data_IF_862055440777
#
_entry.id   IF_862055440777
#
_cell.length_a   1.000
_cell.length_b   1.000
_cell.length_c   1.000
_cell.angle_alpha   90.00
_cell.angle_beta   90.00
_cell.angle_gamma   90.00
#
_symmetry.space_group_name_H-M   'P 1'
#
loop_
_entity.id
_entity.type
_entity.pdbx_description
1 polymer ?
#
# COMPACT_ATOMS: atom_id res chain seq x y z
N UNK A 1 -12.52 5.29 -6.06
CA UNK A 1 -13.35 4.51 -6.88
C UNK A 1 -12.36 3.65 -7.32
N UNK A 2 -12.68 2.00 -6.95
CA UNK A 2 -11.81 1.11 -7.78
C UNK A 2 -12.14 0.98 -9.60
N UNK A 3 -10.68 1.01 -10.03
CA UNK A 3 -10.63 1.03 -11.36
C UNK A 3 -9.90 -0.33 -11.45
N UNK A 4 -9.00 -0.70 -11.24
CA UNK A 4 -7.80 -2.06 -11.33
C UNK A 4 -7.36 -2.31 -10.08
N UNK A 5 -7.60 -3.63 -9.42
CA UNK A 5 -7.06 -4.19 -7.97
C UNK A 5 -5.89 -4.78 -7.96
N UNK A 6 -5.20 -5.11 -8.85
CA UNK A 6 -4.16 -5.71 -9.54
C UNK A 6 -3.24 -5.13 -8.75
N UNK A 7 -1.90 -5.76 -7.56
CA UNK A 7 -1.51 -5.43 -6.91
C UNK A 7 -1.27 -4.66 -5.58
N UNK A 8 -3.26 -5.05 -5.25
CA UNK A 8 -3.47 -4.05 -4.21
C UNK A 8 -2.95 -4.95 -2.88
N UNK A 9 -3.11 -6.53 -2.99
CA UNK A 9 -2.46 -7.27 -1.98
C UNK A 9 -0.98 -6.79 -1.84
N UNK A 10 -0.07 -6.97 -2.86
CA UNK A 10 0.92 -6.85 -2.79
C UNK A 10 1.69 -5.68 -2.25
N UNK A 11 0.98 -4.19 -2.36
CA UNK A 11 1.27 -3.32 -1.72
C UNK A 11 1.00 -3.17 -0.18
N UNK A 12 -0.13 -3.76 0.02
CA UNK A 12 -0.48 -4.14 1.53
C UNK A 12 0.46 -4.65 2.26
N UNK A 13 1.06 -5.91 1.78
CA UNK A 13 1.95 -6.52 2.22
C UNK A 13 3.43 -6.06 2.16
N UNK A 14 3.79 -5.05 1.06
CA UNK A 14 5.01 -4.52 1.18
C UNK A 14 5.29 -3.52 1.90
N UNK A 15 3.95 -2.71 2.17
CA UNK A 15 3.93 -1.37 3.23
C UNK A 15 3.78 -1.79 4.23
N UNK A 16 3.38 -3.03 5.15
CA UNK A 16 3.53 -3.64 5.96
C UNK A 16 4.88 -4.18 6.37
N UNK A 17 5.50 -4.93 5.62
CA UNK A 17 6.70 -5.49 6.17
C UNK A 17 7.63 -4.18 6.06
N UNK A 18 7.21 -3.61 5.54
CA UNK A 18 8.18 -2.52 5.27
C UNK A 18 8.08 -1.52 6.74
N UNK A 19 7.08 -1.13 7.42
CA UNK A 19 7.03 -1.20 8.20
C UNK A 19 7.77 -1.53 9.99
N UNK A 20 6.96 -2.83 9.75
CA UNK A 20 7.61 -3.99 10.65
C UNK A 20 9.05 -3.90 10.60
N UNK A 21 9.56 -4.52 9.68
CA UNK A 21 11.08 -4.26 9.70
C UNK A 21 11.64 -2.86 10.02
N UNK A 22 10.94 -1.81 9.95
CA UNK A 22 11.87 -0.33 10.31
C UNK A 22 11.40 -0.57 12.17
N UNK A 23 10.59 -1.34 12.53
CA UNK A 23 10.71 -1.20 13.89
C UNK A 23 9.23 -0.37 14.52
N UNK A 24 8.08 0.48 13.46
CA UNK A 24 7.08 0.77 13.63
C UNK A 24 6.37 0.10 14.02
N UNK A 25 5.21 0.44 15.18
CA UNK A 25 4.25 -0.10 15.90
C UNK A 25 3.41 -0.26 14.61
N UNK A 26 2.89 -1.50 14.80
CA UNK A 26 1.57 -2.51 14.08
C UNK A 26 0.28 -1.70 13.65
N UNK A 27 -0.07 -1.12 14.14
CA UNK A 27 -1.35 -0.34 14.50
C UNK A 27 -0.87 0.55 13.30
N UNK A 28 -0.44 1.91 13.11
CA UNK A 28 0.00 2.75 12.39
C UNK A 28 0.70 2.55 10.81
N UNK A 29 1.23 0.69 11.11
CA UNK A 29 1.65 0.50 9.82
C UNK A 29 0.69 -0.22 9.18
N UNK A 30 -0.64 -1.15 9.37
CA UNK A 30 -1.86 -1.41 9.19
C UNK A 30 -2.65 -0.50 8.33
N UNK A 31 -2.87 0.69 9.21
CA UNK A 31 -3.56 2.36 8.64
C UNK A 31 -2.64 2.62 7.21
N UNK A 32 -1.38 2.85 7.23
CA UNK A 32 -0.62 2.95 6.11
C UNK A 32 -0.59 2.34 4.50
N UNK A 33 -0.42 0.80 5.51
CA UNK A 33 -0.39 -0.35 4.02
C UNK A 33 -2.28 -0.34 3.52
N UNK A 34 -3.48 -0.13 4.31
CA UNK A 34 -4.58 0.00 4.15
C UNK A 34 -5.03 1.01 3.28
N UNK A 35 -4.24 2.07 3.49
CA UNK A 35 -4.19 3.56 2.63
C UNK A 35 -3.42 3.29 1.14
N UNK A 36 -2.35 2.80 1.31
CA UNK A 36 -1.36 2.33 0.32
C UNK A 36 -1.96 1.70 -0.97
N UNK A 37 -2.78 0.16 -0.12
CA UNK A 37 -4.13 -0.48 -1.36
C UNK A 37 -4.71 0.29 -1.79
N UNK A 38 -5.51 0.74 -1.16
CA UNK A 38 -6.82 1.78 -1.88
C UNK A 38 -6.58 2.10 -2.92
N UNK A 39 -5.28 3.56 -2.32
CA UNK A 39 -4.65 4.24 -3.62
C UNK A 39 -4.44 3.45 -4.91
N UNK A 40 -3.49 2.68 -4.84
CA UNK A 40 -3.14 1.42 -5.79
C UNK A 40 -4.76 0.79 -6.53
N UNK A 41 -5.49 0.59 -5.68
CA UNK A 41 -7.33 0.15 -6.47
C UNK A 41 -7.41 1.36 -7.39
N UNK A 42 -6.87 2.82 -7.65
CA UNK A 42 -8.00 3.51 -8.11
C UNK A 42 -7.17 3.72 -9.54
N UNK A 43 -6.23 3.16 -9.65
CA UNK A 43 -5.05 3.24 -10.71
C UNK A 43 -4.51 2.12 -11.82
N UNK A 44 -4.76 2.30 -12.74
CA UNK A 44 -4.39 0.90 -13.71
C UNK A 44 -2.95 0.52 -13.29
N UNK A 45 -3.13 -0.66 -13.53
CA UNK A 45 -1.40 -1.30 -13.89
C UNK A 45 -0.66 -1.86 -12.52
N UNK A 46 -0.24 -3.01 -12.16
CA UNK A 46 0.56 -3.90 -11.48
C UNK A 46 1.66 -2.92 -10.51
N UNK A 47 2.65 -3.38 -10.69
CA UNK A 47 3.76 -2.80 -10.11
C UNK A 47 3.84 -0.61 -10.29
N UNK A 48 3.00 -0.43 -11.28
CA UNK A 48 2.76 1.04 -11.41
C UNK A 48 2.01 1.87 -10.86
N UNK A 49 1.31 1.14 -10.09
CA UNK A 49 0.05 2.02 -9.09
C UNK A 49 0.25 1.97 -8.01
N UNK A 50 1.72 1.42 -7.26
CA UNK A 50 2.21 1.26 -6.20
C UNK A 50 2.24 2.63 -5.91
N UNK A 51 1.52 3.43 -5.06
CA UNK A 51 2.14 4.58 -4.69
C UNK A 51 3.55 5.00 -3.71
N UNK A 52 4.48 5.75 -3.95
CA UNK A 52 5.30 6.27 -3.50
C UNK A 52 4.52 6.81 -2.09
N UNK A 53 5.93 6.91 -0.56
CA UNK A 53 5.38 7.38 0.33
C UNK A 53 4.72 8.73 0.64
N UNK A 54 5.26 9.66 0.04
CA UNK A 54 4.52 11.05 -0.29
C UNK A 54 3.51 10.99 -1.00
N UNK A 55 2.71 10.08 -1.31
CA UNK A 55 1.21 10.02 -1.82
C UNK A 55 0.17 9.98 -0.84
N UNK A 56 0.98 9.40 0.57
CA UNK A 56 0.07 8.53 1.92
C UNK A 56 -0.23 9.58 2.53
#
# INVERSE_FOLDING_TARGET
KAVDTTAAGDTFIGYLLAGLAAGDLAEPVLKRATHASAITCTRLGAADSIPKKSEL
#
